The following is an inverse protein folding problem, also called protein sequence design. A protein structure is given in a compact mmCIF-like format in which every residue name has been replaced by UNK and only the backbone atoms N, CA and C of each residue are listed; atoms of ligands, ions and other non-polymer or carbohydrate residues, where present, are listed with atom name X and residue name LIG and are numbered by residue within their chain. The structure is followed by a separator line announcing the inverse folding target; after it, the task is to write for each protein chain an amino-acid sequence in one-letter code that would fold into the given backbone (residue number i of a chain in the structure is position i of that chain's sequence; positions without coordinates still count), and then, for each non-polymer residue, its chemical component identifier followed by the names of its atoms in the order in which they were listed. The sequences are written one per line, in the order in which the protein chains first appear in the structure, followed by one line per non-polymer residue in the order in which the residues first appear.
data_IF_715096172346
#
_entry.id   IF_715096172346
#
_cell.length_a   1.000
_cell.length_b   1.000
_cell.length_c   1.000
_cell.angle_alpha   90.00
_cell.angle_beta   90.00
_cell.angle_gamma   90.00
#
_symmetry.space_group_name_H-M   'P 1'
#
loop_
_entity.id
_entity.type
_entity.pdbx_description
1 polymer ?
#
# COMPACT_ATOMS: atom_id res chain seq x y z
N UNK A 1 -32.82 15.56 44.76
CA UNK A 1 -32.34 15.76 43.50
C UNK A 1 -33.04 16.31 42.42
N UNK A 2 -32.48 17.34 42.10
CA UNK A 2 -33.25 18.59 41.15
C UNK A 2 -33.28 17.58 40.31
N UNK A 3 -34.48 17.69 39.23
CA UNK A 3 -34.94 17.54 38.29
C UNK A 3 -34.47 18.28 37.09
N UNK A 4 -33.40 18.64 37.24
CA UNK A 4 -32.61 18.99 36.03
C UNK A 4 -31.19 17.94 35.86
N UNK A 5 -30.68 17.24 36.79
CA UNK A 5 -29.79 16.08 37.08
C UNK A 5 -30.50 14.91 36.22
N UNK A 6 -31.78 14.80 36.63
CA UNK A 6 -32.59 13.84 35.87
C UNK A 6 -32.27 13.51 34.28
N UNK A 7 -32.80 15.11 33.87
CA UNK A 7 -32.91 15.16 32.27
C UNK A 7 -31.25 15.65 31.63
N UNK A 8 -30.28 15.91 32.80
CA UNK A 8 -28.77 15.78 32.39
C UNK A 8 -28.36 14.26 31.69
N UNK A 9 -29.07 13.21 32.68
CA UNK A 9 -28.63 11.80 31.98
C UNK A 9 -29.35 11.18 31.32
N UNK A 10 -30.61 11.78 30.95
CA UNK A 10 -31.51 11.07 29.82
C UNK A 10 -30.55 11.78 28.83
N UNK A 11 -30.48 12.91 28.55
CA UNK A 11 -29.89 13.49 27.78
C UNK A 11 -28.49 12.75 27.48
N UNK A 12 -27.48 12.67 28.36
CA UNK A 12 -26.25 12.06 27.84
C UNK A 12 -26.67 10.64 27.38
N UNK A 13 -27.96 9.58 27.94
CA UNK A 13 -28.18 8.40 27.43
C UNK A 13 -28.53 7.95 25.49
N UNK A 14 -29.25 9.13 25.51
CA UNK A 14 -29.70 9.77 23.89
C UNK A 14 -28.83 9.95 22.93
N UNK A 15 -27.27 10.61 23.82
CA UNK A 15 -26.15 10.78 22.90
C UNK A 15 -25.93 9.31 22.34
N UNK A 16 -25.85 9.39 20.87
CA UNK A 16 -25.12 8.23 20.90
C UNK A 16 -23.78 8.28 21.16
N UNK A 17 -23.29 7.41 21.69
CA UNK A 17 -21.60 7.63 21.58
C UNK A 17 -20.77 7.11 20.47
N UNK A 18 -20.56 8.37 20.05
CA UNK A 18 -19.51 8.01 18.76
C UNK A 18 -18.24 6.73 19.03
N UNK A 19 -19.26 5.63 18.04
CA UNK A 19 -18.12 4.47 18.29
C UNK A 19 -17.02 4.89 17.16
N UNK A 20 -15.92 5.71 17.82
CA UNK A 20 -14.61 5.69 16.49
C UNK A 20 -14.26 4.13 17.04
N UNK A 21 -14.52 3.44 16.06
CA UNK A 21 -14.29 2.21 14.90
C UNK A 21 -12.95 2.69 15.09
N UNK A 22 -11.85 2.59 15.89
CA UNK A 22 -10.34 1.99 16.22
C UNK A 22 -10.19 0.67 14.98
N UNK A 23 -9.54 0.59 14.20
CA UNK A 23 -9.69 -1.10 13.47
C UNK A 23 -8.55 -1.88 14.42
N UNK A 24 -8.76 -3.09 15.08
CA UNK A 24 -7.98 -3.42 15.63
C UNK A 24 -6.63 -3.83 14.99
N UNK A 25 -5.36 -3.07 15.64
CA UNK A 25 -3.98 -3.13 14.77
C UNK A 25 -4.22 -4.47 14.12
N UNK A 26 -3.56 -3.89 12.39
CA UNK A 26 -3.84 -4.92 11.57
C UNK A 26 -2.55 -6.01 12.13
N UNK A 27 -3.28 -6.94 12.19
CA UNK A 27 -2.40 -8.52 12.83
C UNK A 27 -1.83 -8.68 11.84
N UNK A 28 -1.91 -8.58 10.60
CA UNK A 28 -0.73 -8.69 9.46
C UNK A 28 -0.61 -7.68 8.39
N UNK A 29 0.52 -7.64 7.95
CA UNK A 29 0.81 -6.60 7.10
C UNK A 29 0.55 -6.43 5.77
N UNK A 30 -0.04 -7.76 5.48
CA UNK A 30 -0.84 -8.01 4.37
C UNK A 30 -1.79 -9.27 4.06
N UNK A 31 -2.09 -9.59 3.33
CA UNK A 31 -3.03 -10.22 2.55
C UNK A 31 -3.36 -10.41 1.46
N UNK A 32 -3.30 -11.67 0.73
CA UNK A 32 -2.85 -12.18 -0.31
C UNK A 32 -3.90 -12.63 -0.29
N UNK A 33 -5.31 -12.42 -1.14
CA UNK A 33 -6.71 -13.32 -1.43
C UNK A 33 -6.14 -14.70 -1.97
N UNK A 34 -6.74 -15.87 -1.51
CA UNK A 34 -6.79 -17.42 -1.47
C UNK A 34 -7.91 -17.87 -2.63
N UNK A 35 -7.81 -17.46 -3.88
CA UNK A 35 -9.49 -18.14 -4.45
C UNK A 35 -9.54 -19.28 -4.68
N UNK A 36 -8.07 -20.26 -3.73
CA UNK A 36 -8.00 -21.97 -4.58
C UNK A 36 -7.06 -21.60 -5.12
N UNK A 37 -6.87 -23.72 -5.52
CA UNK A 37 -5.73 -23.84 -6.23
C UNK A 37 -6.53 -23.61 -7.59
N UNK A 38 -5.62 -23.08 -8.41
CA UNK A 38 -6.13 -22.51 -10.26
C UNK A 38 -7.26 -22.13 -9.80
N UNK A 39 -7.62 -21.42 -9.41
CA UNK A 39 -8.50 -19.70 -9.79
C UNK A 39 -8.15 -18.79 -9.37
N UNK A 40 -9.33 -17.66 -10.62
CA UNK A 40 -9.11 -16.86 -10.70
C UNK A 40 -9.66 -15.79 -9.43
N UNK A 41 -8.63 -14.96 -9.17
CA UNK A 41 -9.33 -13.90 -8.16
C UNK A 41 -10.87 -13.34 -8.81
N UNK A 42 -12.15 -12.85 -7.65
CA UNK A 42 -12.85 -12.63 -8.21
C UNK A 42 -13.18 -11.20 -7.63
N UNK A 43 -13.32 -10.18 -8.34
CA UNK A 43 -12.98 -8.84 -7.76
C UNK A 43 -14.33 -8.63 -6.39
N UNK A 44 -15.45 -9.02 -6.92
CA UNK A 44 -16.88 -9.07 -6.08
C UNK A 44 -16.72 -9.66 -4.78
N UNK A 45 -15.91 -10.57 -5.12
CA UNK A 45 -15.27 -11.44 -4.08
C UNK A 45 -14.19 -11.25 -3.13
N UNK A 46 -13.38 -10.35 -3.36
CA UNK A 46 -12.11 -9.84 -2.70
C UNK A 46 -12.27 -10.09 -1.07
N UNK A 47 -13.16 -9.19 -0.67
CA UNK A 47 -13.75 -9.12 0.93
C UNK A 47 -13.98 -11.04 2.08
N UNK A 48 -14.34 -12.01 0.74
CA UNK A 48 -14.63 -13.22 1.18
C UNK A 48 -13.48 -14.03 0.85
N UNK A 49 -12.62 -13.77 0.35
CA UNK A 49 -11.56 -15.20 0.27
C UNK A 49 -10.92 -14.96 1.43
N UNK A 50 -10.11 -16.28 1.83
CA UNK A 50 -9.11 -16.04 3.04
C UNK A 50 -7.96 -15.43 2.49
N UNK A 51 -7.03 -15.26 3.43
CA UNK A 51 -5.66 -14.89 3.33
C UNK A 51 -5.05 -16.65 3.07
N UNK A 52 -4.11 -16.37 1.50
CA UNK A 52 -2.82 -17.64 1.52
C UNK A 52 -1.76 -17.26 3.09
N UNK A 53 -1.59 -18.51 3.17
CA UNK A 53 -0.87 -18.82 4.27
C UNK A 53 0.90 -18.11 3.93
N UNK A 54 1.37 -17.12 5.06
CA UNK A 54 2.50 -16.60 4.45
C UNK A 54 3.97 -17.53 4.43
N UNK A 55 3.81 -18.77 4.66
CA UNK A 55 4.68 -19.67 4.46
C UNK A 55 4.77 -20.18 2.71
N UNK A 56 3.85 -19.64 2.19
CA UNK A 56 3.64 -20.12 0.82
C UNK A 56 3.44 -19.04 0.26
N UNK A 57 3.56 -17.69 0.67
CA UNK A 57 4.00 -16.60 -0.72
C UNK A 57 5.72 -16.16 -0.82
N UNK A 58 5.11 -15.97 -2.09
CA UNK A 58 6.32 -15.66 -2.99
C UNK A 58 6.45 -14.59 -3.50
N UNK A 59 7.99 -13.87 -3.97
CA UNK A 59 8.14 -12.28 -4.30
C UNK A 59 7.23 -11.86 -5.70
N UNK A 60 6.74 -13.07 -6.48
CA UNK A 60 6.16 -13.16 -7.63
C UNK A 60 4.41 -12.60 -7.32
N UNK A 61 3.93 -12.83 -5.58
CA UNK A 61 2.55 -13.12 -5.02
C UNK A 61 2.24 -11.31 -5.10
N UNK A 62 3.30 -10.71 -4.58
CA UNK A 62 3.28 -9.00 -4.60
C UNK A 62 3.73 -8.26 -5.92
N UNK A 63 4.37 -8.75 -6.99
CA UNK A 63 4.36 -8.74 -8.16
C UNK A 63 3.77 -8.76 -9.79
N UNK A 64 2.94 -7.69 -10.02
CA UNK A 64 2.14 -7.85 -11.05
C UNK A 64 3.16 -7.40 -12.47
N UNK A 65 3.04 -8.02 -13.83
CA UNK A 65 3.38 -8.06 -14.71
C UNK A 65 2.41 -7.76 -15.84
N UNK A 66 1.34 -7.68 -15.34
CA UNK A 66 0.19 -8.08 -16.42
C UNK A 66 0.10 -7.17 -17.29
N UNK A 67 0.87 -5.79 -17.36
CA UNK A 67 0.62 -4.33 -18.24
C UNK A 67 1.49 -4.62 -19.54
N UNK A 68 2.00 -5.60 -19.45
CA UNK A 68 3.21 -5.79 -20.70
C UNK A 68 2.74 -5.67 -21.87
N UNK A 69 2.14 -6.16 -22.48
CA UNK A 69 1.18 -6.13 -24.00
C UNK A 69 0.45 -4.77 -24.35
N UNK A 70 0.74 -4.56 -25.15
CA UNK A 70 0.06 -3.35 -25.83
C UNK A 70 -1.25 -3.66 -26.42
N UNK A 71 -2.32 -2.71 -26.37
CA UNK A 71 -3.58 -3.34 -27.41
C UNK A 71 -4.62 -3.26 -26.24
N UNK A 72 -4.66 -3.26 -25.14
CA UNK A 72 -5.68 -3.37 -23.69
C UNK A 72 -5.14 -2.28 -22.59
N UNK A 73 -6.23 -1.46 -22.06
CA UNK A 73 -6.04 -0.89 -21.29
C UNK A 73 -5.47 -2.07 -19.72
N UNK A 74 -4.83 -1.52 -19.25
CA UNK A 74 -4.78 -2.24 -17.84
C UNK A 74 -5.19 -1.81 -16.66
N UNK A 75 -5.73 -2.84 -15.64
CA UNK A 75 -6.61 -2.04 -14.64
C UNK A 75 -6.03 -2.71 -13.00
N UNK A 76 -5.32 -1.66 -12.24
CA UNK A 76 -5.35 -2.23 -10.92
C UNK A 76 -5.71 -2.16 -9.99
N UNK A 77 -6.28 -3.13 -8.85
CA UNK A 77 -7.64 -2.64 -8.03
C UNK A 77 -6.09 -2.43 -6.37
N UNK A 78 -6.26 -1.79 -5.86
CA UNK A 78 -5.80 -2.23 -4.25
C UNK A 78 -6.83 -1.52 -3.25
N UNK A 79 -7.01 -2.44 -2.56
CA UNK A 79 -8.07 -2.60 -1.11
C UNK A 79 -6.99 -2.01 -0.09
N UNK A 80 -7.26 -1.09 0.56
CA UNK A 80 -6.64 -0.32 2.01
C UNK A 80 -7.51 -0.36 3.25
N UNK A 81 -6.61 -0.80 3.82
CA UNK A 81 -7.32 -1.11 5.41
C UNK A 81 -7.57 0.21 6.26
N UNK A 82 -6.85 1.27 6.30
CA UNK A 82 -6.48 2.05 6.93
C UNK A 82 -7.28 3.43 6.28
N UNK A 83 -8.14 4.41 7.13
CA UNK A 83 -8.81 5.31 6.81
C UNK A 83 -7.99 6.50 5.51
N UNK A 84 -6.43 6.12 5.85
CA UNK A 84 -5.86 7.09 5.46
C UNK A 84 -4.57 6.57 5.19
N UNK A 85 -4.78 5.37 3.76
CA UNK A 85 -3.57 4.84 3.39
C UNK A 85 -2.38 5.73 2.93
N UNK A 86 -1.43 5.45 3.59
CA UNK A 86 0.35 5.83 2.21
C UNK A 86 -0.26 4.73 1.22
N UNK A 87 0.36 5.44 0.12
CA UNK A 87 1.45 4.98 -1.28
C UNK A 87 2.84 5.96 -1.07
N UNK A 88 3.74 4.46 -1.46
CA UNK A 88 5.13 4.53 -1.40
C UNK A 88 5.58 3.96 -2.80
N UNK A 89 5.84 4.98 -3.78
CA UNK A 89 5.92 4.40 -5.22
C UNK A 89 7.55 3.77 -4.87
N UNK A 90 8.11 2.53 -4.18
CA UNK A 90 9.77 2.68 -4.30
C UNK A 90 10.65 2.67 -5.17
N UNK A 91 10.40 2.50 -6.40
CA UNK A 91 11.39 2.65 -7.57
C UNK A 91 11.68 4.14 -7.19
N UNK A 92 10.76 4.96 -7.29
CA UNK A 92 10.68 6.75 -7.40
C UNK A 92 11.51 7.42 -5.84
N UNK A 93 11.21 6.46 -4.94
CA UNK A 93 11.31 7.16 -3.73
C UNK A 93 12.75 6.77 -2.90
N UNK A 94 13.53 5.21 -3.31
CA UNK A 94 14.90 5.19 -3.38
C UNK A 94 15.42 5.49 -4.01
N UNK A 95 15.52 5.63 -5.73
CA UNK A 95 16.34 6.06 -6.31
C UNK A 95 16.18 7.67 -6.73
N UNK A 96 15.11 8.61 -6.04
CA UNK A 96 15.09 9.96 -6.33
C UNK A 96 15.34 10.83 -4.85
N UNK A 97 15.56 9.81 -4.11
CA UNK A 97 15.81 10.17 -2.40
C UNK A 97 17.32 11.08 -2.21
N UNK A 98 17.50 10.87 -3.58
CA UNK A 98 19.13 11.67 -3.08
C UNK A 98 20.53 10.84 -2.03
N UNK A 99 19.72 9.30 -1.93
CA UNK A 99 20.80 8.52 -0.96
C UNK A 99 22.32 8.26 -2.37
N UNK A 100 23.66 8.23 -1.35
CA UNK A 100 24.21 8.07 -2.17
C UNK A 100 24.96 6.81 -3.20
N UNK A 101 24.88 7.12 -4.80
CA UNK A 101 24.95 6.19 -5.38
C UNK A 101 25.68 4.64 -5.13
N UNK A 102 26.75 4.68 -4.10
CA UNK A 102 27.32 3.36 -3.53
C UNK A 102 26.78 2.90 -2.76
N UNK A 103 25.91 3.31 -1.77
CA UNK A 103 25.35 2.51 -1.31
C UNK A 103 23.97 2.35 -1.69
N UNK A 104 23.40 2.67 -3.03
CA UNK A 104 22.61 1.94 -3.42
C UNK A 104 23.02 0.86 -4.72
N UNK A 105 23.90 0.83 -5.35
CA UNK A 105 24.84 0.10 -6.05
C UNK A 105 25.20 -1.12 -4.61
N UNK A 106 25.60 -0.93 -3.93
CA UNK A 106 25.75 -1.96 -2.80
C UNK A 106 24.86 -2.46 -2.13
N UNK A 107 23.37 -1.86 -1.90
CA UNK A 107 22.05 -2.68 -1.41
C UNK A 107 22.15 -3.24 -2.34
N UNK A 108 21.68 -3.02 -3.34
CA UNK A 108 20.80 -3.27 -4.79
C UNK A 108 21.65 -4.79 -5.42
N UNK A 109 22.68 -4.23 -5.28
CA UNK A 109 24.00 -5.47 -6.00
C UNK A 109 23.99 -4.58 -7.49
N UNK A 110 23.83 -3.63 -8.00
CA UNK A 110 24.11 -2.73 -9.32
C UNK A 110 25.02 -2.45 -10.15
N UNK A 111 25.65 -2.84 -10.82
CA UNK A 111 26.43 -2.05 -11.50
C UNK A 111 26.15 0.16 -11.71
N UNK A 112 26.86 0.65 -12.02
CA UNK A 112 27.06 2.32 -12.17
C UNK A 112 26.10 2.58 -12.75
N UNK A 113 26.12 1.91 -14.13
CA UNK A 113 25.35 1.76 -15.52
C UNK A 113 24.14 1.41 -15.37
N UNK A 114 23.75 0.32 -14.79
CA UNK A 114 22.44 -0.12 -14.23
C UNK A 114 21.46 1.09 -12.84
N UNK A 115 22.56 1.54 -12.44
CA UNK A 115 21.82 2.86 -11.41
C UNK A 115 21.36 3.77 -11.87
N UNK A 116 22.29 4.48 -12.69
CA UNK A 116 21.86 5.97 -13.91
C UNK A 116 20.81 5.15 -14.57
N UNK A 117 20.46 3.81 -15.54
CA UNK A 117 19.55 3.48 -15.83
C UNK A 117 18.77 4.00 -15.20
N UNK A 118 18.20 3.41 -14.06
CA UNK A 118 17.15 3.56 -13.12
C UNK A 118 16.83 4.65 -13.07
N UNK A 119 17.80 5.36 -12.14
CA UNK A 119 17.67 7.16 -11.86
C UNK A 119 17.02 7.79 -13.03
N UNK A 120 17.58 7.59 -14.48
CA UNK A 120 16.94 7.84 -15.64
C UNK A 120 15.58 7.83 -15.56
N UNK A 121 14.76 6.45 -15.58
CA UNK A 121 13.90 6.22 -15.44
C UNK A 121 12.60 6.75 -14.65
N UNK A 122 13.55 6.79 -13.30
CA UNK A 122 12.36 6.66 -11.72
C UNK A 122 12.61 7.92 -11.14
N UNK A 123 13.77 8.52 -10.96
CA UNK A 123 14.51 9.65 -10.21
C UNK A 123 13.85 10.51 -10.75
N UNK A 124 13.85 11.47 -9.85
CA UNK A 124 13.58 13.15 -9.91
C UNK A 124 14.68 13.87 -10.71
N UNK A 125 14.13 14.33 -11.75
CA UNK A 125 15.39 15.46 -11.95
C UNK A 125 16.65 15.94 -11.15
N UNK A 126 17.61 15.57 -10.86
CA UNK A 126 18.63 16.71 -9.79
C UNK A 126 18.83 18.13 -10.20
N UNK A 127 18.63 18.76 -9.29
CA UNK A 127 18.14 20.12 -9.50
C UNK A 127 19.18 21.19 -10.25
N UNK A 128 20.41 20.43 -10.96
CA UNK A 128 21.71 20.31 -11.79
C UNK A 128 21.28 21.14 -13.33
N UNK A 129 19.71 20.92 -13.59
CA UNK A 129 19.00 21.14 -15.08
C UNK A 129 18.69 22.06 -14.88
N UNK A 130 18.10 23.25 -13.78
CA UNK A 130 17.36 24.48 -13.89
C UNK A 130 18.55 25.22 -12.93
N UNK A 131 19.70 25.98 -14.00
CA UNK A 131 20.51 26.74 -14.04
C UNK A 131 20.99 26.70 -15.11
N UNK A 132 20.36 26.96 -16.36
CA UNK A 132 20.52 27.43 -17.51
C UNK A 132 19.26 28.36 -18.14
#
# INVERSE_FOLDING_TARGET
MAPHHLALLLLAALLPAAAIGTDPDAVQDFCVPDPGRGRPVELNLIRSYPCRSPANLTAGDFAFSGVRAAGNPATVYGTFNSENPGIVRIPATVFGSGIRDAVLERAFGLSPEELRRIEKRFGVPKKAELED
#
